data_IF_377635717426
#
_entry.id   IF_377635717426
#
_cell.length_a   1.000
_cell.length_b   1.000
_cell.length_c   1.000
_cell.angle_alpha   90.00
_cell.angle_beta   90.00
_cell.angle_gamma   90.00
#
_symmetry.space_group_name_H-M   'P 1'
#
loop_
_entity.id
_entity.type
_entity.pdbx_description
1 polymer ?
#
# COMPACT_ATOMS: atom_id res chain seq x y z
N UNK A 1 2.23 24.60 -3.24
CA UNK A 1 2.60 23.29 -4.22
C UNK A 1 1.77 22.05 -3.80
N UNK A 2 1.22 21.36 -4.15
CA UNK A 2 0.05 20.14 -4.08
C UNK A 2 1.20 19.13 -3.85
N UNK A 3 0.79 18.54 -2.36
CA UNK A 3 1.76 17.43 -2.45
C UNK A 3 1.41 16.48 -3.52
N UNK A 4 2.27 15.41 -4.01
CA UNK A 4 1.49 14.34 -4.46
C UNK A 4 1.00 13.04 -4.08
N UNK A 5 -0.41 12.80 -4.51
CA UNK A 5 -0.45 11.70 -3.27
C UNK A 5 0.08 10.38 -3.76
N UNK A 6 0.45 9.29 -2.64
CA UNK A 6 1.38 8.28 -2.61
C UNK A 6 0.66 7.00 -3.34
N UNK A 7 -0.48 7.29 -3.11
CA UNK A 7 -1.32 5.81 -3.32
C UNK A 7 -1.19 5.38 -5.11
N UNK A 8 -1.46 6.00 -5.91
CA UNK A 8 -1.49 5.57 -6.93
C UNK A 8 0.25 4.90 -7.36
N UNK A 9 1.45 5.22 -6.83
CA UNK A 9 2.90 4.59 -7.47
C UNK A 9 2.88 3.55 -5.95
N UNK A 10 2.46 3.97 -4.86
CA UNK A 10 2.19 2.73 -3.90
C UNK A 10 1.69 1.48 -4.05
N UNK A 11 0.26 1.32 -5.34
CA UNK A 11 -0.89 0.86 -5.54
C UNK A 11 0.28 -0.11 -6.57
N UNK A 12 0.67 0.78 -7.69
CA UNK A 12 1.67 0.07 -8.83
C UNK A 12 3.06 -0.68 -8.16
N UNK A 13 3.02 -0.39 -7.32
CA UNK A 13 4.53 -0.95 -6.86
C UNK A 13 4.15 -2.38 -6.25
N UNK A 14 3.34 -2.19 -5.18
CA UNK A 14 2.99 -3.45 -4.65
C UNK A 14 1.91 -4.24 -5.59
N UNK A 15 1.26 -3.80 -6.31
CA UNK A 15 1.01 -5.52 -7.36
C UNK A 15 2.03 -5.81 -8.72
N UNK A 16 2.81 -4.59 -8.99
CA UNK A 16 4.10 -5.40 -10.04
C UNK A 16 4.87 -6.20 -9.28
N UNK A 17 5.19 -5.96 -7.76
CA UNK A 17 5.43 -6.96 -6.82
C UNK A 17 5.09 -8.35 -6.64
N UNK A 18 3.42 -8.23 -6.45
CA UNK A 18 2.84 -9.47 -6.48
C UNK A 18 2.74 -10.09 -8.12
N UNK A 19 3.03 -9.56 -8.67
CA UNK A 19 2.87 -10.16 -10.35
C UNK A 19 1.96 -10.55 -10.94
N UNK A 20 0.93 -9.57 -10.80
CA UNK A 20 -0.54 -9.81 -11.07
C UNK A 20 -0.49 -8.18 -11.91
N UNK A 21 -1.95 -8.43 -12.89
CA UNK A 21 -2.26 -7.53 -13.97
C UNK A 21 -3.05 -6.06 -13.10
N UNK A 22 -3.27 -5.29 -13.62
CA UNK A 22 -4.65 -4.64 -13.09
C UNK A 22 -5.81 -5.24 -13.13
N UNK A 23 -6.42 -5.78 -14.19
CA UNK A 23 -7.57 -6.23 -14.10
C UNK A 23 -7.52 -7.57 -13.48
N UNK A 24 -6.94 -8.64 -12.58
CA UNK A 24 -6.30 -9.60 -12.00
C UNK A 24 -7.08 -8.83 -10.75
N UNK A 25 -6.20 -7.97 -10.25
CA UNK A 25 -6.41 -7.68 -8.52
C UNK A 25 -7.15 -6.85 -8.89
N UNK A 26 -8.14 -6.24 -9.47
CA UNK A 26 -9.31 -5.49 -9.98
C UNK A 26 -10.36 -6.49 -9.20
N UNK A 27 -10.40 -8.00 -10.34
CA UNK A 27 -11.47 -9.34 -9.65
C UNK A 27 -11.05 -9.94 -8.58
N UNK A 28 -9.81 -9.82 -8.12
CA UNK A 28 -9.64 -10.27 -6.54
C UNK A 28 -10.25 -9.85 -5.55
N UNK A 29 -10.09 -8.53 -5.82
CA UNK A 29 -10.95 -7.90 -4.80
C UNK A 29 -12.30 -7.52 -4.94
N UNK A 30 -12.96 -7.87 -5.71
CA UNK A 30 -14.35 -8.43 -5.70
C UNK A 30 -14.90 -7.42 -7.26
N UNK A 31 -13.77 -6.59 -7.81
CA UNK A 31 -14.94 -5.47 -9.04
C UNK A 31 -15.37 -6.91 -9.97
N UNK A 32 -16.43 -6.37 -10.74
CA UNK A 32 -16.78 -6.86 -11.73
C UNK A 32 -15.95 -6.97 -13.38
N UNK A 33 -15.74 -7.90 -13.88
CA UNK A 33 -14.35 -8.03 -15.06
C UNK A 33 -14.53 -7.11 -15.78
N UNK A 34 -15.66 -6.43 -15.76
CA UNK A 34 -15.44 -5.75 -17.40
C UNK A 34 -15.61 -4.51 -17.47
N UNK A 35 -14.80 -3.76 -15.61
CA UNK A 35 -14.81 -2.63 -15.33
C UNK A 35 -13.60 -2.48 -14.32
N UNK A 36 -13.54 -3.96 -14.10
CA UNK A 36 -11.88 -4.00 -13.05
C UNK A 36 -10.47 -3.11 -13.62
N UNK A 37 -10.30 -3.70 -15.00
CA UNK A 37 -9.10 -2.82 -15.65
C UNK A 37 -9.32 -1.24 -15.88
N UNK A 38 -10.24 -0.73 -15.77
CA UNK A 38 -10.59 0.52 -16.07
C UNK A 38 -10.35 0.78 -14.69
N UNK A 39 -11.12 0.71 -13.51
CA UNK A 39 -10.92 1.26 -12.29
C UNK A 39 -9.31 0.95 -11.54
N UNK A 40 -8.87 -0.22 -11.59
CA UNK A 40 -7.18 0.00 -11.42
C UNK A 40 -6.28 0.96 -12.04
N UNK A 41 -6.88 0.98 -13.48
CA UNK A 41 -5.87 1.69 -14.35
C UNK A 41 -6.41 3.44 -13.36
N UNK A 42 -7.19 3.87 -13.52
CA UNK A 42 -7.81 5.24 -12.89
C UNK A 42 -7.05 5.19 -11.53
N UNK A 43 -6.56 4.44 -10.52
CA UNK A 43 -6.25 4.23 -9.44
C UNK A 43 -4.70 4.54 -9.45
N UNK A 44 -3.96 3.68 -10.21
CA UNK A 44 -3.03 3.81 -10.73
C UNK A 44 -2.25 4.98 -11.36
N UNK A 45 -3.30 6.14 -12.26
CA UNK A 45 -2.82 7.35 -12.89
C UNK A 45 -3.78 8.46 -11.53
N UNK A 46 -3.81 7.75 -10.79
CA UNK A 46 -4.56 8.96 -9.80
C UNK A 46 -5.47 9.82 -10.09
N UNK A 47 -6.45 9.23 -10.82
CA UNK A 47 -7.54 9.76 -11.66
C UNK A 47 -8.91 9.94 -10.56
N UNK A 48 -9.06 8.86 -9.79
CA UNK A 48 -9.42 8.40 -8.91
C UNK A 48 -9.22 8.24 -7.25
N UNK A 49 -8.90 8.44 -6.25
CA UNK A 49 -8.36 7.33 -5.06
C UNK A 49 -9.92 6.72 -4.67
N UNK A 50 -9.00 5.58 -4.27
CA UNK A 50 -10.10 4.36 -3.66
C UNK A 50 -10.20 4.67 -2.44
N UNK A 51 -11.63 4.67 -1.91
CA UNK A 51 -11.78 4.50 -0.84
C UNK A 51 -11.03 3.49 0.35
N UNK A 52 -11.57 3.59 1.41
CA UNK A 52 -10.44 2.97 2.68
C UNK A 52 -10.90 1.71 2.42
N UNK A 53 -12.40 0.87 1.92
CA UNK A 53 -12.41 -0.01 2.56
C UNK A 53 -11.72 -1.24 1.12
N UNK A 54 -11.83 -0.25 0.29
CA UNK A 54 -11.39 -0.57 -1.35
C UNK A 54 -9.82 -1.07 -0.95
N UNK A 55 -9.32 -0.01 -0.57
CA UNK A 55 -7.39 0.25 -0.11
C UNK A 55 -7.29 -0.83 0.93
N UNK A 56 -8.10 -1.07 2.36
CA UNK A 56 -8.21 -2.48 2.96
C UNK A 56 -8.10 -3.85 1.70
N UNK A 57 -9.11 -3.96 0.68
CA UNK A 57 -9.01 -5.14 0.44
C UNK A 57 -7.80 -5.15 -0.88
N UNK A 58 -7.29 -4.35 -1.24
CA UNK A 58 -6.16 -4.04 -1.71
C UNK A 58 -4.84 -4.42 -0.97
N UNK A 59 -4.43 -3.96 -0.11
CA UNK A 59 -3.92 -4.84 1.33
C UNK A 59 -2.92 -5.71 1.46
N UNK A 60 -4.54 -6.49 1.81
CA UNK A 60 -5.04 -7.65 2.05
C UNK A 60 -4.78 -8.75 0.95
N UNK A 61 -5.07 -8.34 -0.29
CA UNK A 61 -4.33 -9.24 -1.60
C UNK A 61 -3.36 -8.98 -1.86
N UNK A 62 -2.12 -7.90 -1.71
CA UNK A 62 -1.02 -7.58 -1.90
C UNK A 62 0.13 -7.80 -0.66
N UNK A 63 -0.81 -8.18 0.12
CA UNK A 63 0.09 -8.77 2.13
C UNK A 63 1.19 -7.57 1.72
N UNK A 64 0.39 -6.13 1.90
CA UNK A 64 1.06 -5.31 2.86
C UNK A 64 0.16 -4.31 3.60
N UNK A 65 0.66 -3.63 4.69
CA UNK A 65 0.02 -3.19 5.50
C UNK A 65 -0.66 -1.68 4.81
N UNK A 66 -1.69 -1.33 5.43
CA UNK A 66 -3.10 -0.75 4.77
C UNK A 66 -2.08 0.66 4.16
N UNK A 67 -1.20 0.96 5.78
CA UNK A 67 -0.30 2.61 5.73
C UNK A 67 0.68 2.28 5.17
N UNK A 68 1.16 1.22 4.01
CA UNK A 68 1.99 1.27 2.83
C UNK A 68 1.76 2.40 1.82
N UNK A 69 0.46 2.13 1.26
CA UNK A 69 -0.53 3.37 0.26
C UNK A 69 0.14 4.57 0.68
N UNK A 70 0.18 5.05 2.04
CA UNK A 70 0.41 6.22 2.56
C UNK A 70 1.76 7.00 2.30
N UNK A 71 3.21 5.78 2.28
CA UNK A 71 4.26 5.99 1.95
C UNK A 71 4.70 7.08 1.31
N UNK A 72 5.20 8.29 1.05
CA UNK A 72 5.51 9.07 0.29
C UNK A 72 7.25 8.51 -0.25
N UNK A 73 7.92 8.08 0.07
CA UNK A 73 9.04 7.07 -0.26
C UNK A 73 9.44 5.99 0.59
N UNK A 74 10.24 5.16 -0.69
CA UNK A 74 10.77 3.81 -0.91
C UNK A 74 11.12 3.23 0.60
N UNK A 75 11.80 4.34 1.42
CA UNK A 75 12.26 3.57 2.51
C UNK A 75 11.36 3.22 3.48
N UNK A 76 10.31 4.98 3.95
CA UNK A 76 9.42 4.54 4.56
C UNK A 76 8.25 3.25 4.23
N UNK A 77 8.04 3.06 2.87
CA UNK A 77 7.10 2.15 2.66
C UNK A 77 7.74 0.75 2.78
N UNK A 78 8.72 0.43 2.35
CA UNK A 78 10.20 -0.69 3.04
C UNK A 78 9.88 -1.14 4.91
N UNK A 79 9.52 -0.13 5.35
CA UNK A 79 10.04 -0.06 6.92
C UNK A 79 8.31 -0.20 7.37
N UNK A 80 6.97 0.30 6.56
CA UNK A 80 5.89 -0.50 6.81
C UNK A 80 5.61 -1.11 6.53
N UNK A 81 5.99 -2.28 5.96
CA UNK A 81 6.38 -4.06 5.39
C UNK A 81 6.77 -4.28 6.87
N UNK A 82 7.90 -4.24 6.89
CA UNK A 82 9.19 -4.75 7.92
C UNK A 82 8.89 -4.67 9.00
N UNK A 83 7.71 -3.22 9.41
CA UNK A 83 7.64 -3.44 11.06
C UNK A 83 5.80 -4.24 10.95
N UNK A 84 5.29 -4.23 9.81
CA UNK A 84 3.66 -5.11 10.27
C UNK A 84 4.35 -6.54 9.94
N UNK A 85 5.59 -6.96 9.77
CA UNK A 85 6.14 -8.30 10.12
C UNK A 85 6.43 -8.41 11.62
N UNK A 86 6.39 -7.26 12.36
CA UNK A 86 7.26 -7.63 13.61
C UNK A 86 5.73 -8.11 14.47
N UNK A 87 6.25 -8.82 15.85
CA UNK A 87 5.86 -8.94 16.83
C UNK A 87 5.54 -7.65 17.27
N UNK A 88 4.55 -7.57 18.49
CA UNK A 88 3.87 -6.24 19.36
C UNK A 88 6.01 -6.02 20.24
N UNK A 89 6.33 -6.93 20.71
CA UNK A 89 6.99 -7.13 21.57
C UNK A 89 8.67 -6.49 20.56
N UNK A 90 8.72 -6.83 19.44
CA UNK A 90 10.18 -6.33 18.63
C UNK A 90 9.74 -4.70 18.02
N UNK A 91 8.39 -4.56 18.10
CA UNK A 91 7.89 -3.43 17.65
C UNK A 91 8.22 -2.49 18.85
N UNK A 92 8.01 -2.50 20.31
CA UNK A 92 8.30 -1.72 21.10
C UNK A 92 9.50 -1.84 21.46
N UNK A 93 10.31 -3.31 20.91
CA UNK A 93 12.08 -2.87 21.06
C UNK A 93 12.63 -1.81 20.25
N UNK A 94 12.00 -1.79 18.88
CA UNK A 94 12.51 -1.34 18.01
C UNK A 94 12.40 0.55 18.17
N UNK A 95 10.89 0.93 18.71
CA UNK A 95 10.44 2.38 19.50
C UNK A 95 11.70 3.10 20.86
N UNK A 96 11.61 2.27 21.43
CA UNK A 96 12.98 2.18 22.41
C UNK A 96 14.33 2.44 21.95
N UNK A 97 14.60 1.22 20.92
CA UNK A 97 16.26 1.80 20.38
C UNK A 97 15.81 3.36 19.75
N UNK A 98 14.55 3.80 19.06
CA UNK A 98 14.97 4.75 17.88
C UNK A 98 14.86 6.07 19.05
N UNK A 99 13.95 5.82 20.05
CA UNK A 99 13.81 7.11 21.36
C UNK A 99 15.36 7.22 21.81
N UNK A 100 16.28 5.94 22.15
CA UNK A 100 17.26 6.44 22.53
C UNK A 100 18.52 7.31 21.31
N UNK A 101 18.11 6.89 20.35
CA UNK A 101 19.32 7.44 19.11
C UNK A 101 18.87 9.03 19.16
N UNK A 102 17.38 9.70 19.68
CA UNK A 102 17.10 11.22 19.69
C UNK A 102 17.51 11.91 20.60
N UNK A 103 18.62 11.16 21.66
CA UNK A 103 18.89 12.19 22.98
C UNK A 103 20.56 12.44 23.12
#
# INVERSE_FOLDING_TARGET
MAHPNPIPERLKAARTKAGITQKELGIRIGMEPSSASGRMNHYEKGRHTPDIDTLKRMADELGVPINYFFCENDITAELACLIAKMTEQQQIELIAMLKKNQS
#
